data_IF_093480071460
#
_entry.id   IF_093480071460
#
_cell.length_a   1.000
_cell.length_b   1.000
_cell.length_c   1.000
_cell.angle_alpha   90.00
_cell.angle_beta   90.00
_cell.angle_gamma   90.00
#
_symmetry.space_group_name_H-M   'P 1'
#
loop_
_entity.id
_entity.type
_entity.pdbx_description
1 polymer ?
#
# COMPACT_ATOMS: atom_id res chain seq x y z
N UNK A 1 3.37 -17.35 -4.13
CA UNK A 1 3.82 -15.78 -4.30
C UNK A 1 3.33 -15.36 -2.48
N UNK A 2 4.63 -14.51 -2.52
CA UNK A 2 4.42 -13.24 -1.42
C UNK A 2 3.83 -12.34 -1.35
N UNK A 3 2.90 -11.87 -0.20
CA UNK A 3 1.89 -10.29 -0.88
C UNK A 3 2.61 -9.86 0.04
N UNK A 4 3.50 -8.65 -0.30
CA UNK A 4 3.86 -7.39 0.60
C UNK A 4 3.45 -6.51 0.41
N UNK A 5 2.04 -5.86 -0.25
CA UNK A 5 1.64 -4.62 -0.72
C UNK A 5 0.36 -4.78 -0.41
N UNK A 6 -0.36 -3.65 0.68
CA UNK A 6 -1.66 -4.37 0.94
C UNK A 6 -2.23 -2.75 1.03
N UNK A 7 -3.21 -2.93 0.27
CA UNK A 7 -4.09 -1.56 -0.05
C UNK A 7 -5.14 -1.09 1.07
N UNK A 8 -5.32 -0.07 0.94
CA UNK A 8 -6.50 0.77 1.70
C UNK A 8 -7.05 1.73 0.92
N UNK A 9 -8.39 2.09 1.11
CA UNK A 9 -9.05 2.33 0.07
C UNK A 9 -10.29 2.70 -0.31
N UNK A 10 -11.49 3.28 -0.84
CA UNK A 10 -12.79 3.05 -0.99
C UNK A 10 -13.47 2.34 -0.78
N UNK A 11 -13.60 2.00 1.10
CA UNK A 11 -14.30 1.79 1.94
C UNK A 11 -13.99 -0.26 2.04
N UNK A 12 -12.57 -0.11 1.38
CA UNK A 12 -12.45 -2.02 1.06
C UNK A 12 -10.70 -1.35 1.55
N UNK A 13 -9.75 -2.59 2.17
CA UNK A 13 -8.91 -2.63 2.90
C UNK A 13 -8.01 -3.73 2.89
N UNK A 14 -7.08 -4.19 2.98
CA UNK A 14 -6.39 -5.76 2.40
C UNK A 14 -5.93 -6.19 3.82
N UNK A 15 -5.69 -4.99 4.61
CA UNK A 15 -5.57 -5.58 5.95
C UNK A 15 -6.27 -4.97 7.24
N UNK A 16 -5.80 -5.01 8.67
CA UNK A 16 -6.29 -4.81 9.71
C UNK A 16 -5.91 -4.33 11.14
N UNK A 17 -6.15 -3.33 11.77
CA UNK A 17 -5.85 -3.54 12.98
C UNK A 17 -4.80 -4.60 13.65
N UNK A 18 -5.13 -6.29 13.20
CA UNK A 18 -4.28 -6.89 14.32
C UNK A 18 -3.03 -7.11 13.52
N UNK A 19 -2.93 -6.58 12.32
CA UNK A 19 -1.87 -7.05 11.63
C UNK A 19 -0.51 -6.03 11.59
N UNK A 20 -0.75 -5.34 12.85
CA UNK A 20 0.15 -4.39 13.08
C UNK A 20 2.17 -4.51 13.18
N UNK A 21 1.95 -6.01 13.40
CA UNK A 21 3.74 -6.69 13.25
C UNK A 21 3.98 -6.65 11.82
N UNK A 22 2.96 -6.86 10.88
CA UNK A 22 3.37 -6.81 9.22
C UNK A 22 3.14 -5.37 8.71
N UNK A 23 2.48 -4.58 8.86
CA UNK A 23 2.08 -3.37 8.59
C UNK A 23 2.40 -2.17 9.45
N UNK A 24 2.80 -2.13 10.33
CA UNK A 24 3.33 -1.56 11.58
C UNK A 24 1.77 -1.02 11.85
N UNK A 25 1.72 -0.07 12.67
CA UNK A 25 1.25 0.77 13.53
C UNK A 25 0.38 1.48 12.67
N UNK A 26 0.89 2.31 11.92
CA UNK A 26 0.07 3.28 11.23
C UNK A 26 -0.24 2.70 10.04
N UNK A 27 0.11 1.07 9.12
CA UNK A 27 -0.79 1.00 8.43
C UNK A 27 -1.75 -0.32 8.37
N UNK A 28 -1.53 -0.24 9.93
CA UNK A 28 -2.87 -1.46 10.75
C UNK A 28 -4.06 -0.57 10.71
N UNK A 29 -3.68 0.64 11.46
CA UNK A 29 -4.84 2.13 11.90
C UNK A 29 -5.57 1.96 10.42
N UNK A 30 -4.87 2.57 9.50
CA UNK A 30 -5.15 3.13 8.30
C UNK A 30 -6.17 2.27 7.45
N UNK A 31 -5.85 0.81 7.73
CA UNK A 31 -6.83 0.07 7.05
C UNK A 31 -8.03 -0.84 8.05
N UNK A 32 -7.77 -0.19 9.41
CA UNK A 32 -8.94 -0.44 10.00
C UNK A 32 -9.78 1.22 9.92
N UNK A 33 -9.24 2.47 9.79
CA UNK A 33 -10.19 3.55 9.30
C UNK A 33 -10.79 3.03 8.25
N UNK A 34 -10.18 2.04 7.22
CA UNK A 34 -11.32 2.76 5.55
C UNK A 34 -12.31 1.68 6.22
N UNK A 35 -12.29 -0.02 6.99
CA UNK A 35 -13.07 -0.52 7.33
C UNK A 35 -14.21 0.41 8.06
N UNK A 36 -13.92 0.74 8.72
CA UNK A 36 -14.67 2.15 9.69
C UNK A 36 -15.62 2.45 8.99
N UNK A 37 -15.24 2.82 7.47
CA UNK A 37 -15.87 3.70 6.74
C UNK A 37 -15.70 5.49 7.16
N UNK A 38 -14.20 5.71 7.45
CA UNK A 38 -13.39 6.79 7.31
C UNK A 38 -13.19 7.41 6.07
N UNK A 39 -13.25 8.46 5.80
CA UNK A 39 -13.00 8.92 4.67
C UNK A 39 -11.45 9.33 4.65
N UNK A 40 -10.72 7.56 4.46
CA UNK A 40 -9.06 8.47 4.27
C UNK A 40 -9.16 8.05 2.92
N UNK A 41 -8.16 8.68 2.51
CA UNK A 41 -7.56 8.88 0.71
C UNK A 41 -7.22 7.65 1.11
N UNK A 42 -7.23 7.24 -0.15
CA UNK A 42 -6.80 5.76 -0.62
C UNK A 42 -5.10 5.58 -0.88
N UNK A 43 -4.69 4.30 -0.43
CA UNK A 43 -3.08 4.53 -0.46
C UNK A 43 -2.60 3.04 0.01
N UNK A 44 -1.34 2.69 -0.32
CA UNK A 44 -1.29 1.42 0.42
C UNK A 44 -0.01 1.26 1.27
N UNK A 45 0.05 -0.25 2.17
CA UNK A 45 1.49 -0.38 2.93
C UNK A 45 2.19 -1.06 2.54
N UNK A 46 3.43 -0.93 2.55
CA UNK A 46 4.28 -2.04 2.34
C UNK A 46 5.03 -2.26 3.67
N UNK A 47 4.78 -4.18 3.55
CA UNK A 47 4.94 -4.87 4.76
C UNK A 47 6.15 -4.95 5.13
N UNK A 48 6.63 -4.70 6.63
CA UNK A 48 7.89 -5.01 7.13
C UNK A 48 8.76 -5.98 6.99
N UNK A 49 8.24 -6.95 6.89
CA UNK A 49 9.19 -7.80 5.78
C UNK A 49 10.21 -7.28 4.33
N UNK A 50 9.49 -6.70 3.61
CA UNK A 50 10.23 -5.83 2.88
C UNK A 50 11.65 -5.41 3.42
N UNK A 51 11.09 -4.74 4.49
CA UNK A 51 12.38 -3.70 4.78
C UNK A 51 13.37 -4.74 5.64
N UNK A 52 12.88 -5.75 6.17
CA UNK A 52 14.17 -6.91 6.63
C UNK A 52 14.69 -7.80 5.58
N UNK A 53 14.07 -7.91 4.40
CA UNK A 53 14.44 -8.93 3.18
C UNK A 53 15.33 -8.11 2.30
N UNK A 54 15.12 -6.44 2.38
CA UNK A 54 16.37 -5.79 2.25
C UNK A 54 17.38 -5.42 2.67
N UNK A 55 17.59 -5.47 3.94
CA UNK A 55 18.84 -5.82 5.02
C UNK A 55 19.34 -7.41 4.61
N UNK A 56 18.81 -7.93 4.95
CA UNK A 56 19.32 -9.69 4.50
C UNK A 56 19.84 -9.67 2.86
N UNK A 57 19.54 -9.00 2.15
CA UNK A 57 19.86 -9.38 0.58
C UNK A 57 20.56 -8.08 0.20
N UNK A 58 21.75 -7.46 1.04
CA UNK A 58 22.53 -6.05 0.87
C UNK A 58 21.66 -5.34 -0.06
N UNK A 59 20.66 -4.65 0.23
CA UNK A 59 19.79 -3.31 -0.06
C UNK A 59 19.02 -3.92 -1.44
N UNK A 60 18.87 -4.98 -1.70
CA UNK A 60 18.34 -5.37 -2.76
C UNK A 60 16.39 -5.60 -2.01
N UNK A 61 15.62 -5.23 -3.00
CA UNK A 61 14.00 -5.78 -2.97
C UNK A 61 13.84 -7.14 -3.26
N UNK A 62 12.64 -7.86 -2.92
CA UNK A 62 11.98 -8.89 -3.63
C UNK A 62 11.80 -8.45 -5.08
N UNK A 63 11.87 -9.14 -6.32
CA UNK A 63 11.69 -9.33 -7.67
C UNK A 63 10.17 -8.77 -7.40
N UNK A 64 8.91 -9.53 -7.09
CA UNK A 64 7.99 -9.11 -6.94
C UNK A 64 7.12 -7.56 -6.78
N UNK A 65 7.61 -6.94 -5.87
CA UNK A 65 7.75 -5.65 -5.35
C UNK A 65 7.08 -4.79 -6.24
N UNK A 66 7.70 -4.53 -6.49
CA UNK A 66 7.68 -3.40 -7.84
C UNK A 66 6.43 -3.34 -8.43
N UNK A 67 6.48 -4.88 -9.21
CA UNK A 67 4.85 -5.07 -9.69
C UNK A 67 4.16 -5.01 -8.83
N UNK A 68 3.94 -5.48 -7.49
CA UNK A 68 2.80 -5.33 -6.64
C UNK A 68 2.22 -3.95 -6.33
N UNK A 69 3.55 -2.89 -5.90
CA UNK A 69 3.45 -1.55 -5.85
C UNK A 69 2.75 -0.69 -6.67
N UNK A 70 3.20 -1.00 -8.07
CA UNK A 70 2.67 -0.63 -9.86
C UNK A 70 1.31 -0.97 -9.50
N UNK A 71 0.84 -2.09 -9.07
CA UNK A 71 -0.80 -2.49 -9.39
C UNK A 71 -1.43 -1.72 -8.23
N UNK A 72 -0.87 -1.85 -6.87
CA UNK A 72 -1.37 -0.76 -6.32
C UNK A 72 -1.43 0.70 -6.45
N UNK A 73 -0.73 1.20 -7.19
CA UNK A 73 -0.64 2.58 -7.47
C UNK A 73 -1.74 2.63 -8.72
N UNK A 74 -2.19 1.77 -9.56
CA UNK A 74 -3.29 1.31 -10.34
C UNK A 74 -4.55 1.63 -9.63
N UNK A 75 -5.04 0.74 -8.57
CA UNK A 75 -5.57 0.58 -8.22
C UNK A 75 -5.90 2.28 -7.18
N UNK A 76 -5.11 2.74 -6.79
CA UNK A 76 -5.15 4.32 -6.20
C UNK A 76 -5.52 5.28 -7.14
N UNK A 77 -5.15 5.25 -8.74
CA UNK A 77 -5.40 6.32 -10.16
C UNK A 77 -6.89 6.07 -9.95
N UNK A 78 -7.40 4.52 -10.12
CA UNK A 78 -8.69 4.60 -10.44
C UNK A 78 -9.67 5.05 -9.92
N UNK A 79 -9.17 5.10 -8.24
CA UNK A 79 -10.34 5.37 -7.04
C UNK A 79 -10.52 7.15 -7.29
N UNK A 80 -9.06 7.82 -7.53
CA UNK A 80 -9.19 9.38 -7.39
C UNK A 80 -9.14 9.96 -8.81
N UNK A 81 -9.37 9.05 -9.60
CA UNK A 81 -9.69 9.94 -11.16
C UNK A 81 -8.55 9.94 -11.98
N UNK A 82 -7.34 10.20 -11.09
CA UNK A 82 -5.63 10.62 -11.58
C UNK A 82 -4.62 9.79 -11.68
N UNK A 83 -3.83 10.31 -12.56
CA UNK A 83 -2.77 9.82 -12.61
C UNK A 83 -0.91 10.13 -12.31
N UNK A 84 -0.43 8.68 -11.91
CA UNK A 84 1.03 8.89 -11.05
C UNK A 84 1.61 9.17 -12.17
N UNK A 85 2.68 10.91 -12.32
CA UNK A 85 3.20 10.97 -13.14
C UNK A 85 2.81 11.23 -14.26
N UNK A 86 1.64 11.92 -13.97
CA UNK A 86 0.55 12.64 -15.70
C UNK A 86 0.81 14.35 -15.16
N UNK A 87 1.25 14.61 -16.47
CA UNK A 87 1.41 15.90 -16.16
C UNK A 87 -0.41 17.06 -16.28
N UNK A 88 -1.10 16.35 -16.39
CA UNK A 88 -1.84 17.29 -16.61
C UNK A 88 -3.46 16.90 -15.39
N UNK A 89 -3.18 15.99 -15.15
CA UNK A 89 -4.14 15.55 -14.30
C UNK A 89 -3.38 14.98 -13.17
N UNK A 90 -2.54 14.89 -12.22
CA UNK A 90 -1.30 15.03 -11.26
C UNK A 90 -1.87 13.84 -10.33
N UNK A 91 -1.61 12.70 -10.02
CA UNK A 91 -1.27 11.79 -8.96
C UNK A 91 -0.53 12.14 -8.15
N UNK A 92 -0.22 12.45 -7.04
CA UNK A 92 0.25 12.82 -6.01
C UNK A 92 0.09 12.05 -4.55
N UNK A 93 1.60 11.53 -4.11
CA UNK A 93 1.66 10.42 -3.21
C UNK A 93 3.03 10.75 -2.33
#
# INVERSE_FOLDING_TARGET
MKNYVYFFGGGKADGSADMKNLLGGKGANLAEMNHLGMPVPPGFTITTEVCQHYYNCNQNFPNELRTQANKAIGKIEKIMGAGFGNTDNPLLV
#
